data_IF_307637633642
#
_entry.id   IF_307637633642
#
_cell.length_a   1.000
_cell.length_b   1.000
_cell.length_c   1.000
_cell.angle_alpha   90.00
_cell.angle_beta   90.00
_cell.angle_gamma   90.00
#
_symmetry.space_group_name_H-M   'P 1'
#
loop_
_entity.id
_entity.type
_entity.pdbx_description
1 polymer ?
#
# COMPACT_ATOMS: atom_id res chain seq x y z
N UNK A 1 19.83 -25.46 -4.55
CA UNK A 1 19.96 -24.30 -3.86
C UNK A 1 18.94 -24.02 -2.72
N UNK A 2 19.09 -24.43 -1.79
CA UNK A 2 17.93 -24.62 -0.62
C UNK A 2 17.18 -22.65 -0.64
N UNK A 3 15.85 -23.37 -0.25
CA UNK A 3 15.05 -22.03 -0.45
C UNK A 3 14.24 -21.80 0.81
N UNK A 4 14.67 -20.68 1.75
CA UNK A 4 14.03 -20.33 2.79
C UNK A 4 12.89 -19.40 2.73
N UNK A 5 11.89 -19.32 2.85
CA UNK A 5 10.51 -18.24 3.11
C UNK A 5 9.86 -17.80 4.27
N UNK A 6 10.02 -16.33 4.73
CA UNK A 6 9.45 -16.12 5.49
C UNK A 6 8.44 -14.73 5.76
N UNK A 7 7.57 -14.95 6.00
CA UNK A 7 6.12 -13.53 5.45
C UNK A 7 6.63 -12.44 6.43
N UNK A 8 6.26 -10.90 5.95
CA UNK A 8 5.91 -9.93 6.42
C UNK A 8 4.62 -9.57 6.06
N UNK A 9 3.54 -9.69 7.35
CA UNK A 9 2.43 -9.43 7.52
C UNK A 9 1.94 -8.50 7.66
N UNK A 10 0.76 -8.29 7.13
CA UNK A 10 0.01 -6.62 7.12
C UNK A 10 -1.61 -7.23 6.96
N UNK A 11 -2.36 -6.65 8.12
CA UNK A 11 -3.54 -6.92 8.58
C UNK A 11 -4.01 -8.43 9.30
N UNK A 12 -3.04 -8.80 9.83
CA UNK A 12 -3.33 -10.24 10.78
C UNK A 12 -3.20 -9.74 12.25
N UNK A 13 -4.33 -10.58 12.53
CA UNK A 13 -4.98 -10.58 14.37
C UNK A 13 -3.95 -10.60 15.44
N UNK A 14 -2.68 -10.63 15.45
CA UNK A 14 -1.61 -11.05 16.58
C UNK A 14 -0.59 -10.06 16.37
N UNK A 15 0.33 -9.68 14.98
CA UNK A 15 1.63 -9.29 14.90
C UNK A 15 1.28 -8.77 13.23
N UNK A 16 2.41 -7.80 13.41
CA UNK A 16 2.76 -7.14 11.73
C UNK A 16 2.14 -5.58 11.57
N UNK A 17 2.00 -5.73 10.97
CA UNK A 17 1.38 -3.91 10.66
C UNK A 17 -0.03 -4.28 10.72
N UNK A 18 -0.54 -3.46 11.19
CA UNK A 18 -2.40 -3.52 11.27
C UNK A 18 -2.95 -2.80 11.53
N UNK A 19 -4.33 -2.01 11.34
CA UNK A 19 -4.69 -0.89 11.60
C UNK A 19 -6.55 -0.95 12.48
N UNK A 20 -6.83 -0.25 13.36
CA UNK A 20 -7.72 -0.42 13.55
C UNK A 20 -8.77 0.97 13.75
N UNK A 21 -9.73 1.35 13.57
CA UNK A 21 -10.49 2.89 13.70
C UNK A 21 -11.30 2.92 14.87
N UNK A 22 -11.29 3.98 15.72
CA UNK A 22 -12.41 4.51 16.30
C UNK A 22 -13.35 5.37 15.82
N UNK A 23 -14.42 4.61 15.82
CA UNK A 23 -15.54 5.76 15.62
C UNK A 23 -16.55 6.58 16.39
N UNK A 24 -16.79 7.93 16.33
CA UNK A 24 -17.49 9.09 17.50
C UNK A 24 -18.50 9.72 16.51
N UNK A 25 -19.76 9.42 17.34
CA UNK A 25 -20.90 10.18 16.33
C UNK A 25 -21.30 11.12 17.70
N UNK A 26 -20.62 12.82 17.35
CA UNK A 26 -21.37 14.22 18.18
C UNK A 26 -20.29 13.74 19.35
N UNK A 27 -19.34 13.22 18.98
CA UNK A 27 -18.06 13.65 19.97
C UNK A 27 -18.58 12.46 21.18
N UNK A 28 -19.32 11.35 21.11
CA UNK A 28 -19.91 10.11 21.67
C UNK A 28 -19.04 9.16 21.04
N UNK A 29 -18.19 8.26 21.83
CA UNK A 29 -17.33 7.60 20.92
C UNK A 29 -18.27 6.07 21.13
N UNK A 30 -18.88 5.25 19.83
CA UNK A 30 -19.12 4.28 19.33
C UNK A 30 -18.98 2.99 20.04
N UNK A 31 -18.04 2.63 19.11
CA UNK A 31 -17.11 1.76 18.76
C UNK A 31 -15.49 1.59 18.36
N UNK A 32 -14.72 0.82 19.03
CA UNK A 32 -13.47 0.32 18.25
C UNK A 32 -14.17 -0.71 17.32
N UNK A 33 -13.25 -1.15 15.97
CA UNK A 33 -13.11 -2.01 14.94
C UNK A 33 -11.82 -1.91 14.61
N UNK A 34 -11.54 -3.28 14.77
CA UNK A 34 -10.07 -3.56 13.92
C UNK A 34 -10.08 -3.31 12.14
N UNK A 35 -9.80 -2.87 11.30
CA UNK A 35 -9.35 -2.92 10.46
C UNK A 35 -8.74 -4.00 9.42
N UNK A 36 -9.21 -4.62 8.96
CA UNK A 36 -8.79 -5.67 8.29
C UNK A 36 -7.94 -5.82 6.88
N UNK A 37 -8.47 -4.78 6.21
CA UNK A 37 -8.19 -4.55 4.76
C UNK A 37 -7.55 -3.66 4.36
N UNK A 38 -5.95 -3.95 4.56
CA UNK A 38 -5.04 -3.40 3.67
C UNK A 38 -5.22 -3.65 2.15
N UNK A 39 -5.81 -3.10 1.35
CA UNK A 39 -5.96 -3.30 -0.07
C UNK A 39 -5.13 -3.18 -0.87
N UNK A 40 -4.97 -4.13 -1.92
CA UNK A 40 -3.65 -4.54 -2.88
C UNK A 40 -3.25 -2.86 -2.97
N UNK A 41 -3.40 -1.87 -3.13
CA UNK A 41 -2.90 -0.79 -3.21
C UNK A 41 -1.98 -0.98 -2.38
N UNK A 42 -1.55 -1.04 -0.98
CA UNK A 42 -0.58 -0.34 0.02
C UNK A 42 0.63 -1.47 -0.25
N UNK A 43 0.25 -2.67 -0.96
CA UNK A 43 1.50 -3.22 -1.51
C UNK A 43 1.94 -3.28 -2.62
N UNK A 44 0.72 -3.10 -3.60
CA UNK A 44 1.44 -2.50 -4.87
C UNK A 44 2.32 -1.05 -4.78
N UNK A 45 1.97 -0.22 -3.93
CA UNK A 45 2.92 1.11 -3.32
C UNK A 45 4.03 0.38 -3.19
N UNK A 46 4.49 -0.42 -1.70
CA UNK A 46 5.38 -0.84 -1.30
C UNK A 46 6.13 -1.76 -2.46
N UNK A 47 5.78 -2.79 -3.28
CA UNK A 47 6.22 -3.14 -4.31
C UNK A 47 7.32 -2.17 -5.03
N UNK A 48 6.63 -1.00 -5.77
CA UNK A 48 7.23 -0.08 -6.69
C UNK A 48 8.20 0.53 -6.01
N UNK A 49 7.92 0.75 -4.76
CA UNK A 49 9.29 1.84 -4.01
C UNK A 49 10.18 0.76 -3.28
N UNK A 50 10.53 -0.42 -3.46
CA UNK A 50 11.46 -1.56 -3.53
C UNK A 50 12.40 -1.54 -4.59
N UNK A 51 11.54 -1.84 -5.84
CA UNK A 51 12.14 -2.22 -7.09
C UNK A 51 12.68 -1.45 -8.27
N UNK A 52 11.93 0.10 -8.09
CA UNK A 52 11.96 1.05 -9.15
C UNK A 52 12.38 -0.23 -10.58
N UNK A 53 11.48 -0.91 -10.52
CA UNK A 53 12.00 -2.17 -12.09
C UNK A 53 10.78 -1.80 -13.33
N UNK A 54 11.34 -1.72 -14.43
CA UNK A 54 10.28 -1.48 -15.57
C UNK A 54 9.99 -2.98 -15.33
N UNK A 55 8.55 -2.81 -15.58
CA UNK A 55 7.32 -3.94 -15.93
C UNK A 55 6.79 -4.32 -14.96
N UNK A 56 5.61 -4.01 -14.28
CA UNK A 56 3.93 -4.95 -15.41
C UNK A 56 3.15 -3.81 -15.17
N UNK A 57 1.89 -4.27 -15.53
CA UNK A 57 1.17 -3.78 -16.04
C UNK A 57 -0.07 -3.00 -14.98
N UNK A 58 0.20 -2.11 -14.64
CA UNK A 58 -0.65 -1.07 -13.56
C UNK A 58 -0.58 0.42 -13.39
N UNK A 59 -1.80 0.51 -13.25
CA UNK A 59 -2.48 2.08 -13.47
C UNK A 59 -1.72 3.09 -12.92
N UNK A 60 -1.27 3.87 -14.07
CA UNK A 60 -0.85 4.93 -13.90
C UNK A 60 -2.02 6.70 -14.01
N UNK A 61 -1.58 7.23 -12.65
CA UNK A 61 -2.54 8.41 -12.32
C UNK A 61 -1.78 9.26 -12.89
N UNK A 62 -1.22 9.36 -14.00
CA UNK A 62 -0.49 10.89 -14.70
C UNK A 62 -1.45 11.29 -14.98
N UNK A 63 -1.87 13.00 -14.20
CA UNK A 63 -2.55 14.20 -14.65
C UNK A 63 -3.78 13.75 -14.82
N UNK A 64 -4.63 13.09 -14.39
CA UNK A 64 -5.96 13.31 -14.41
C UNK A 64 -7.02 12.54 -13.35
N UNK A 65 -6.76 13.30 -12.21
CA UNK A 65 -8.13 13.57 -11.28
C UNK A 65 -8.80 14.37 -11.83
N UNK A 66 -9.78 13.87 -13.00
CA UNK A 66 -11.06 14.55 -13.26
C UNK A 66 -11.87 13.93 -12.90
N UNK A 67 -12.10 15.28 -11.80
CA UNK A 67 -13.45 15.57 -11.31
C UNK A 67 -14.47 15.89 -11.93
N UNK A 68 -14.94 14.55 -12.66
CA UNK A 68 -16.39 14.14 -13.36
C UNK A 68 -17.16 14.85 -12.67
N UNK A 69 -17.30 16.42 -12.78
CA UNK A 69 -18.34 16.55 -11.13
C UNK A 69 -19.61 16.44 -11.86
N UNK A 70 -20.04 16.09 -13.35
CA UNK A 70 -21.58 16.13 -13.55
C UNK A 70 -21.34 15.06 -14.39
N UNK A 71 -22.32 14.07 -13.76
CA UNK A 71 -22.73 12.70 -14.52
C UNK A 71 -23.89 13.35 -14.90
N UNK A 72 -24.67 13.53 -16.18
CA UNK A 72 -25.60 13.84 -16.54
C UNK A 72 -26.42 12.95 -17.17
N UNK A 73 -25.83 11.96 -17.23
CA UNK A 73 -27.17 10.73 -17.68
C UNK A 73 -26.66 9.66 -18.18
N UNK A 74 -27.39 7.93 -17.39
CA UNK A 74 -27.08 7.05 -17.18
C UNK A 74 -28.36 6.16 -17.91
N UNK A 75 -28.00 5.61 -19.28
CA UNK A 75 -28.60 4.71 -20.33
C UNK A 75 -28.24 3.75 -20.43
N UNK A 76 -28.96 2.60 -20.56
CA UNK A 76 -28.92 1.29 -20.54
C UNK A 76 -29.36 0.94 -22.42
N UNK A 77 -28.38 0.71 -23.17
CA UNK A 77 -28.84 0.63 -24.44
C UNK A 77 -28.49 -1.02 -24.87
N UNK A 78 -29.33 -1.90 -25.04
CA UNK A 78 -28.88 -2.82 -25.61
C UNK A 78 -27.96 -3.80 -24.60
N UNK A 79 -27.16 -4.02 -25.22
CA UNK A 79 -25.93 -5.19 -24.29
C UNK A 79 -24.81 -3.74 -23.28
N UNK A 80 -25.11 -2.35 -24.01
CA UNK A 80 -24.23 -1.38 -23.32
C UNK A 80 -24.49 -0.73 -22.13
N UNK A 81 -23.88 0.00 -21.46
CA UNK A 81 -24.30 1.11 -20.38
C UNK A 81 -23.68 2.09 -20.60
N UNK A 82 -24.36 3.25 -20.90
CA UNK A 82 -23.63 4.59 -21.43
C UNK A 82 -23.89 5.56 -20.16
N UNK A 83 -22.56 5.86 -19.88
CA UNK A 83 -22.26 7.40 -19.12
C UNK A 83 -22.01 8.56 -19.95
N UNK A 84 -22.98 9.53 -19.76
CA UNK A 84 -23.05 11.08 -20.26
C UNK A 84 -22.15 11.75 -18.92
N UNK A 85 -21.31 12.34 -19.22
CA UNK A 85 -20.40 13.59 -18.69
C UNK A 85 -20.68 15.32 -19.04
N UNK A 86 -20.55 15.89 -18.10
CA UNK A 86 -20.62 17.51 -18.92
C UNK A 86 -19.29 18.01 -18.68
N UNK A 87 -18.58 18.83 -19.01
CA UNK A 87 -17.27 19.43 -18.22
C UNK A 87 -15.90 18.04 -18.60
N UNK A 88 -16.14 17.38 -19.33
CA UNK A 88 -14.83 16.13 -19.33
C UNK A 88 -13.71 16.99 -19.81
N UNK A 89 -12.75 17.17 -19.09
CA UNK A 89 -11.46 17.97 -19.43
C UNK A 89 -10.51 16.87 -18.98
N UNK A 90 -9.72 16.70 -20.81
CA UNK A 90 -8.27 15.51 -20.46
C UNK A 90 -6.98 17.15 -21.23
N UNK A 91 -5.89 16.45 -20.19
CA UNK A 91 -4.93 17.66 -20.56
C UNK A 91 -3.34 16.51 -21.31
N UNK A 92 -3.94 15.11 -21.55
CA UNK A 92 -3.21 14.08 -21.66
C UNK A 92 -4.19 13.45 -23.45
N UNK A 93 -2.93 13.44 -24.19
CA UNK A 93 -3.21 12.13 -25.41
C UNK A 93 -3.07 11.04 -25.54
N UNK A 94 -3.68 10.67 -24.13
CA UNK A 94 -3.13 9.47 -23.39
C UNK A 94 -4.96 8.49 -23.28
N UNK A 95 -4.66 7.33 -24.07
CA UNK A 95 -6.03 6.64 -24.10
C UNK A 95 -6.08 5.70 -22.81
N UNK A 96 -7.42 5.46 -22.08
CA UNK A 96 -7.80 5.07 -20.94
C UNK A 96 -8.56 3.77 -21.41
N UNK A 97 -8.70 3.03 -20.37
CA UNK A 97 -9.50 1.68 -20.86
C UNK A 97 -10.03 1.31 -19.43
N UNK A 98 -10.52 2.20 -18.33
CA UNK A 98 -10.65 1.79 -17.19
C UNK A 98 -11.25 2.70 -16.62
N UNK A 99 -12.39 2.88 -16.32
CA UNK A 99 -12.97 3.55 -15.69
C UNK A 99 -14.19 3.36 -14.18
N UNK A 100 -13.78 3.82 -13.09
CA UNK A 100 -14.24 3.75 -11.73
C UNK A 100 -14.98 4.68 -11.48
N UNK A 101 -16.42 4.28 -10.89
CA UNK A 101 -17.83 5.26 -10.93
C UNK A 101 -17.40 5.02 -9.40
N UNK A 102 -18.05 6.05 -8.46
CA UNK A 102 -18.26 6.38 -6.92
C UNK A 102 -19.40 7.06 -6.49
N UNK A 103 -19.90 6.52 -5.69
CA UNK A 103 -20.75 7.87 -4.69
C UNK A 103 -22.33 7.54 -5.80
N UNK A 104 -22.56 7.14 -6.69
CA UNK A 104 -23.58 6.75 -7.46
C UNK A 104 -24.65 6.55 -6.37
N UNK A 105 -25.71 7.52 -6.03
CA UNK A 105 -27.33 7.11 -5.51
C UNK A 105 -28.13 6.58 -5.97
N UNK A 106 -29.31 5.48 -5.40
CA UNK A 106 -29.83 5.06 -6.22
C UNK A 106 -30.09 4.63 -7.64
N UNK A 107 -28.59 4.19 -7.61
CA UNK A 107 -28.09 3.32 -8.84
C UNK A 107 -26.67 2.30 -8.21
N UNK A 108 -27.03 2.26 -6.86
CA UNK A 108 -25.53 2.03 -6.60
C UNK A 108 -24.52 0.94 -6.98
N UNK A 109 -25.43 -0.17 -7.50
CA UNK A 109 -24.61 -1.52 -8.53
C UNK A 109 -23.66 -0.98 -9.12
N UNK A 110 -24.25 0.47 -10.20
CA UNK A 110 -22.73 1.09 -11.02
C UNK A 110 -21.42 1.51 -10.20
N UNK A 111 -21.98 1.49 -8.86
CA UNK A 111 -20.52 1.86 -8.03
C UNK A 111 -19.24 0.94 -8.27
N UNK A 112 -18.10 1.12 -8.53
CA UNK A 112 -17.12 0.04 -9.09
C UNK A 112 -16.48 0.40 -10.31
N UNK A 113 -15.54 -0.87 -10.97
CA UNK A 113 -14.58 -0.35 -11.51
C UNK A 113 -14.73 -1.34 -12.92
N UNK A 114 -15.06 -0.37 -14.02
CA UNK A 114 -15.18 -0.69 -15.32
C UNK A 114 -13.98 -0.81 -16.67
N UNK A 115 -14.37 -1.28 -17.81
CA UNK A 115 -13.50 -1.17 -18.62
C UNK A 115 -14.46 -0.70 -19.93
N UNK A 116 -13.47 0.66 -20.45
CA UNK A 116 -14.04 1.27 -21.20
C UNK A 116 -14.43 0.53 -22.34
N UNK A 117 -15.51 0.73 -23.22
CA UNK A 117 -15.06 0.22 -25.03
C UNK A 117 -14.83 1.31 -26.11
N UNK A 118 -13.68 1.33 -26.13
CA UNK A 118 -12.59 2.17 -26.89
C UNK A 118 -13.11 2.19 -28.15
N UNK A 119 -13.65 0.83 -28.51
CA UNK A 119 -14.37 0.95 -30.02
C UNK A 119 -15.46 1.23 -30.51
N UNK A 120 -16.40 1.76 -29.03
CA UNK A 120 -17.25 2.47 -29.05
C UNK A 120 -17.33 3.66 -29.38
N UNK A 121 -16.75 3.86 -28.15
CA UNK A 121 -16.50 5.79 -28.19
C UNK A 121 -14.86 6.12 -27.37
N UNK A 122 -14.24 6.48 -28.64
CA UNK A 122 -12.61 6.49 -28.19
C UNK A 122 -12.33 7.50 -27.66
N UNK A 123 -11.59 7.58 -26.76
CA UNK A 123 -11.15 8.98 -25.39
C UNK A 123 -10.74 10.03 -26.51
N UNK A 124 -11.21 11.14 -26.14
CA UNK A 124 -11.47 12.02 -27.18
C UNK A 124 -9.56 12.72 -26.71
N UNK A 125 -8.89 13.08 -27.33
CA UNK A 125 -7.48 13.49 -27.69
C UNK A 125 -7.47 15.20 -27.02
N UNK A 126 -9.04 15.90 -27.45
CA UNK A 126 -8.70 17.09 -27.20
C UNK A 126 -10.50 17.82 -27.20
N UNK A 127 -10.52 18.84 -25.99
CA UNK A 127 -11.52 19.48 -25.30
C UNK A 127 -12.90 19.50 -25.70
N UNK A 128 -13.48 19.29 -24.70
CA UNK A 128 -14.96 20.17 -24.12
C UNK A 128 -16.38 19.39 -25.09
N UNK A 129 -17.07 19.08 -24.20
CA UNK A 129 -18.32 19.74 -23.44
C UNK A 129 -19.48 18.50 -22.55
N UNK A 130 -19.30 17.57 -23.69
CA UNK A 130 -19.94 16.12 -23.45
C UNK A 130 -19.23 14.77 -23.80
N UNK A 131 -18.82 13.94 -22.96
CA UNK A 131 -17.88 12.22 -23.20
C UNK A 131 -19.21 11.51 -22.50
N UNK A 132 -19.54 10.66 -23.49
CA UNK A 132 -20.04 9.03 -22.98
C UNK A 132 -18.88 8.12 -23.00
N UNK A 133 -19.14 7.53 -21.94
CA UNK A 133 -18.38 6.34 -21.27
C UNK A 133 -19.20 5.11 -22.25
N UNK A 134 -18.87 3.97 -22.52
CA UNK A 134 -19.25 2.85 -23.28
C UNK A 134 -18.66 1.92 -22.30
N UNK A 135 -19.26 1.46 -21.55
CA UNK A 135 -18.79 0.15 -20.21
C UNK A 135 -19.18 -1.06 -21.13
N UNK A 136 -18.02 -1.85 -21.03
CA UNK A 136 -17.76 -3.15 -21.95
C UNK A 136 -17.99 -4.68 -20.91
N UNK A 137 -18.53 -5.29 -21.25
CA UNK A 137 -19.15 -6.29 -20.47
C UNK A 137 -20.48 -6.60 -19.94
N UNK A 138 -20.60 -7.66 -18.72
CA UNK A 138 -21.93 -7.50 -17.75
C UNK A 138 -22.39 -6.01 -17.62
N UNK A 139 -23.15 -5.32 -17.94
CA UNK A 139 -23.57 -4.12 -17.29
C UNK A 139 -24.80 -4.69 -15.99
N UNK A 140 -23.96 -3.86 -15.00
CA UNK A 140 -25.10 -4.33 -13.60
C UNK A 140 -26.47 -3.74 -13.88
N UNK A 141 -26.57 -4.81 -13.55
CA UNK A 141 -28.43 -4.57 -13.58
C UNK A 141 -28.64 -3.36 -12.45
N UNK A 142 -28.93 -2.00 -13.00
CA UNK A 142 -29.73 -0.82 -12.56
C UNK A 142 -31.17 -1.14 -12.34
N UNK A 143 -30.84 -1.40 -10.81
CA UNK A 143 -32.53 -0.91 -9.80
C UNK A 143 -32.32 0.09 -9.09
N UNK A 144 -33.31 0.83 -9.40
CA UNK A 144 -33.94 2.28 -8.71
C UNK A 144 -33.69 3.31 -9.68
N UNK A 145 -33.24 4.68 -9.24
CA UNK A 145 -33.67 6.15 -9.40
C UNK A 145 -32.42 7.03 -9.25
N UNK A 146 -31.32 7.13 -10.09
CA UNK A 146 -30.44 8.14 -9.84
C UNK A 146 -30.77 9.23 -9.40
N UNK A 147 -30.12 9.67 -7.99
CA UNK A 147 -30.90 10.93 -7.58
C UNK A 147 -30.05 12.14 -8.58
N UNK A 148 -29.50 12.38 -9.82
CA UNK A 148 -28.96 13.65 -10.69
C UNK A 148 -28.12 14.17 -10.34
N UNK A 149 -27.98 14.10 -9.65
CA UNK A 149 -26.73 14.90 -8.29
C UNK A 149 -25.10 14.01 -8.25
N UNK A 150 -25.62 12.88 -7.89
CA UNK A 150 -24.36 12.07 -7.22
C UNK A 150 -23.55 11.56 -8.04
N UNK A 151 -22.40 10.75 -8.16
CA UNK A 151 -21.49 10.32 -8.91
C UNK A 151 -20.03 10.93 -8.95
N UNK A 152 -19.27 10.49 -8.75
CA UNK A 152 -17.54 10.61 -8.77
C UNK A 152 -17.15 9.70 -10.06
N UNK A 153 -16.85 9.93 -11.03
CA UNK A 153 -15.61 9.40 -12.28
C UNK A 153 -14.48 9.72 -12.01
N UNK A 154 -13.58 8.44 -11.60
CA UNK A 154 -12.19 8.44 -11.86
C UNK A 154 -11.76 7.38 -13.35
N UNK A 155 -11.28 8.21 -14.65
CA UNK A 155 -10.87 7.38 -15.40
C UNK A 155 -9.42 7.25 -15.23
N UNK A 156 -8.86 6.34 -15.51
CA UNK A 156 -7.71 5.17 -15.57
C UNK A 156 -7.11 4.86 -16.92
N UNK A 157 -5.89 5.31 -16.79
CA UNK A 157 -5.30 4.94 -18.12
C UNK A 157 -4.84 3.14 -17.59
N UNK A 158 -4.30 2.36 -18.61
CA UNK A 158 -3.70 1.07 -18.58
C UNK A 158 -2.26 1.78 -19.12
N UNK A 159 -1.32 1.67 -18.57
CA UNK A 159 0.06 1.91 -19.31
C UNK A 159 1.27 0.74 -18.83
N UNK A 160 1.41 0.44 -19.91
CA UNK A 160 1.97 -0.40 -20.74
C UNK A 160 4.14 -0.50 -20.42
N UNK A 161 4.01 0.96 -20.52
CA UNK A 161 5.78 1.59 -20.83
C UNK A 161 6.17 2.32 -19.97
N UNK A 162 7.11 2.36 -19.50
CA UNK A 162 7.52 3.26 -18.55
C UNK A 162 8.11 4.41 -19.37
N UNK A 163 7.55 6.01 -19.01
CA UNK A 163 8.20 7.05 -18.81
C UNK A 163 9.08 7.37 -17.77
N UNK A 164 10.38 7.70 -17.69
CA UNK A 164 11.51 7.50 -16.37
C UNK A 164 10.79 8.84 -15.55
N UNK A 165 9.64 9.26 -15.67
CA UNK A 165 9.71 10.70 -14.99
C UNK A 165 8.48 10.57 -13.68
N UNK A 166 7.58 10.54 -13.33
CA UNK A 166 6.56 10.31 -12.41
C UNK A 166 6.08 9.06 -12.22
N UNK A 167 6.20 8.46 -11.25
CA UNK A 167 5.72 7.85 -10.14
C UNK A 167 5.18 8.59 -8.90
N UNK A 168 4.73 9.48 -7.95
CA UNK A 168 4.87 10.24 -6.70
C UNK A 168 4.19 9.21 -5.95
N UNK A 169 4.77 9.38 -4.94
CA UNK A 169 4.43 8.10 -3.54
C UNK A 169 3.09 9.32 -3.17
N UNK A 170 1.98 8.06 -3.13
CA UNK A 170 0.80 8.12 -2.43
C UNK A 170 0.83 8.63 -1.23
N UNK A 171 1.57 10.35 -1.41
CA UNK A 171 1.54 11.03 -0.20
C UNK A 171 -0.33 11.24 0.31
N UNK A 172 -0.38 12.32 1.89
CA UNK A 172 -1.25 12.70 1.86
C UNK A 172 -2.51 11.38 2.07
N UNK A 173 -2.68 10.40 3.52
CA UNK A 173 -3.66 9.91 3.39
C UNK A 173 -4.72 10.72 4.25
N UNK A 174 -5.96 10.56 3.57
CA UNK A 174 -7.28 11.09 4.06
C UNK A 174 -8.09 9.99 4.11
N UNK A 175 -8.78 10.00 5.76
CA UNK A 175 -10.07 9.01 5.83
C UNK A 175 -10.87 9.56 5.21
N UNK A 176 -11.77 7.98 4.32
CA UNK A 176 -13.39 8.68 4.05
C UNK A 176 -14.31 7.29 4.30
N UNK A 177 -15.86 8.09 4.00
CA UNK A 177 -16.71 6.97 4.28
C UNK A 177 -17.28 6.91 3.47
N UNK A 178 -18.69 5.82 3.30
CA UNK A 178 -19.36 5.80 2.24
C UNK A 178 -20.38 4.94 2.68
N UNK A 179 -21.15 4.48 1.70
CA UNK A 179 -23.01 3.88 2.24
C UNK A 179 -23.17 2.37 1.49
N UNK A 180 -22.06 1.79 0.73
CA UNK A 180 -21.97 0.89 0.35
C UNK A 180 -21.99 -0.21 1.48
N UNK A 181 -22.63 -1.47 1.00
CA UNK A 181 -22.23 -2.45 2.00
C UNK A 181 -22.01 -3.79 1.20
N UNK A 182 -21.08 -3.38 -0.46
CA UNK A 182 -20.01 -4.11 -1.04
C UNK A 182 -19.21 -5.24 -0.32
N UNK A 183 -18.88 -6.31 0.01
CA UNK A 183 -17.82 -6.93 0.60
C UNK A 183 -16.51 -6.71 0.41
N UNK A 184 -15.41 -6.09 1.09
CA UNK A 184 -14.23 -5.84 0.48
C UNK A 184 -13.65 -7.09 -0.21
N UNK A 185 -12.41 -6.40 -1.36
CA UNK A 185 -11.55 -7.15 -2.46
C UNK A 185 -10.42 -6.47 -2.45
N UNK A 186 -9.34 -7.49 -2.20
CA UNK A 186 -8.34 -7.28 -2.60
C UNK A 186 -7.48 -6.26 -3.72
N UNK A 187 -8.15 -6.09 -4.19
CA UNK A 187 -8.48 -5.32 -5.78
C UNK A 187 -9.10 -4.05 -5.52
N UNK A 188 -9.64 -4.00 -4.76
CA UNK A 188 -10.39 -2.77 -4.54
C UNK A 188 -9.37 -1.65 -4.99
N UNK A 189 -10.22 -0.59 -5.71
CA UNK A 189 -9.38 0.47 -6.00
C UNK A 189 -9.82 1.95 -5.41
N UNK A 190 -11.12 1.67 -4.49
CA UNK A 190 -12.15 2.88 -4.60
C UNK A 190 -12.89 2.67 -3.47
N UNK A 191 -13.72 3.55 -2.45
CA UNK A 191 -14.88 3.27 -1.92
C UNK A 191 -16.11 3.20 -2.88
N UNK A 192 -16.84 2.12 -2.68
CA UNK A 192 -17.89 2.31 -3.81
C UNK A 192 -19.13 3.39 -3.92
N UNK A 193 -19.13 3.15 -2.78
CA UNK A 193 -20.37 3.88 -1.98
C UNK A 193 -19.83 5.39 -1.72
N UNK A 194 -18.42 6.05 -2.05
CA UNK A 194 -17.90 7.27 -1.85
C UNK A 194 -18.51 8.31 -1.15
N UNK A 195 -18.86 8.78 0.00
CA UNK A 195 -19.84 9.80 0.26
C UNK A 195 -19.12 11.14 0.54
N UNK A 196 -18.96 11.67 -0.62
CA UNK A 196 -18.15 13.12 -0.60
C UNK A 196 -19.56 13.97 -1.00
N UNK A 197 -20.19 14.18 -1.66
CA UNK A 197 -21.33 15.29 -2.20
C UNK A 197 -22.32 15.15 -0.85
N UNK A 198 -22.82 16.28 -0.45
CA UNK A 198 -23.23 17.07 0.93
C UNK A 198 -22.74 16.56 1.79
N UNK A 199 -21.26 16.11 2.04
CA UNK A 199 -20.74 15.73 3.47
C UNK A 199 -19.40 17.38 3.23
N UNK A 200 -19.73 17.43 4.21
CA UNK A 200 -18.49 18.62 5.08
C UNK A 200 -17.47 17.79 6.05
N UNK A 201 -16.40 17.63 4.88
CA UNK A 201 -14.82 16.98 5.26
C UNK A 201 -13.85 18.13 6.61
N UNK A 202 -13.68 17.50 7.66
CA UNK A 202 -13.13 18.28 8.00
C UNK A 202 -11.68 18.39 7.74
N UNK A 203 -11.11 18.72 8.19
CA UNK A 203 -9.12 18.74 7.82
C UNK A 203 -8.82 17.22 8.85
N UNK A 204 -7.79 16.86 8.23
CA UNK A 204 -7.36 15.39 8.56
C UNK A 204 -6.03 15.78 9.72
N UNK A 205 -6.03 15.44 10.81
CA UNK A 205 -5.14 15.43 11.85
C UNK A 205 -4.32 14.14 11.74
N UNK A 206 -2.83 14.05 11.92
CA UNK A 206 -1.61 12.99 12.04
C UNK A 206 -1.19 13.48 13.52
N UNK A 207 -1.21 12.07 14.52
CA UNK A 207 -0.35 12.36 15.67
C UNK A 207 1.02 11.97 15.57
N UNK A 208 1.69 12.24 16.45
CA UNK A 208 3.41 12.09 16.22
C UNK A 208 3.41 10.42 16.31
N UNK A 209 4.76 9.52 15.86
CA UNK A 209 4.75 8.02 16.19
C UNK A 209 5.38 7.98 17.70
N UNK A 210 4.36 7.05 17.93
CA UNK A 210 4.89 6.73 19.45
C UNK A 210 5.43 5.45 19.50
N UNK A 211 6.83 4.94 19.73
CA UNK A 211 7.35 3.64 19.63
C UNK A 211 8.03 3.38 21.24
N UNK A 212 7.77 2.33 21.63
CA UNK A 212 8.14 1.33 22.69
C UNK A 212 8.80 -0.06 21.90
N UNK A 213 9.46 -0.67 22.40
CA UNK A 213 10.11 -2.46 22.29
C UNK A 213 9.38 -2.77 21.94
N UNK A 214 7.93 -3.39 21.67
CA UNK A 214 7.02 -4.16 21.00
C UNK A 214 6.39 -3.27 19.70
N UNK A 215 6.05 -2.18 19.90
CA UNK A 215 5.32 -1.28 18.97
C UNK A 215 5.65 0.15 18.42
N UNK A 216 4.77 -0.04 17.51
CA UNK A 216 4.93 1.77 16.90
C UNK A 216 3.77 2.48 16.21
N UNK A 217 3.89 3.43 16.60
CA UNK A 217 1.62 3.61 16.35
C UNK A 217 1.55 5.05 15.72
N UNK A 218 0.53 5.59 15.26
CA UNK A 218 0.26 6.66 14.90
C UNK A 218 -1.33 6.74 14.78
N UNK A 219 -1.70 8.05 14.55
CA UNK A 219 -2.94 8.16 14.26
C UNK A 219 -3.83 9.01 13.66
N UNK A 220 -4.29 8.63 12.63
CA UNK A 220 -4.96 9.71 11.41
C UNK A 220 -6.72 9.25 11.64
N UNK A 221 -6.70 10.91 11.84
CA UNK A 221 -8.50 11.20 12.23
C UNK A 221 -9.01 12.31 10.99
N UNK A 222 -9.83 11.92 11.16
CA UNK A 222 -11.16 12.98 10.26
C UNK A 222 -12.27 13.49 11.01
N UNK A 223 -12.92 14.61 10.81
CA UNK A 223 -14.03 14.39 11.11
C UNK A 223 -15.33 14.68 9.40
N UNK A 224 -16.36 14.23 9.67
CA UNK A 224 -17.29 14.24 8.30
C UNK A 224 -18.81 14.40 9.13
N UNK A 225 -19.41 15.98 8.68
CA UNK A 225 -20.64 16.25 8.67
C UNK A 225 -21.45 16.10 7.59
N UNK A 226 -22.33 15.41 8.19
CA UNK A 226 -23.94 15.26 6.94
C UNK A 226 -24.35 16.85 6.86
N UNK A 227 -24.61 17.51 5.49
CA UNK A 227 -24.90 18.54 4.66
C UNK A 227 -25.98 18.00 3.87
N UNK A 228 -27.30 16.64 4.19
CA UNK A 228 -28.00 17.09 3.34
C UNK A 228 -28.94 17.18 3.23
N UNK A 229 -29.37 17.53 4.56
CA UNK A 229 -30.65 17.76 5.07
C UNK A 229 -31.69 16.49 5.22
N UNK A 230 -31.13 15.52 5.11
CA UNK A 230 -31.55 14.16 5.33
C UNK A 230 -30.79 12.92 5.89
N UNK A 231 -31.38 11.69 6.45
CA UNK A 231 -30.19 10.92 7.28
C UNK A 231 -29.60 10.39 6.10
N UNK A 232 -28.27 10.35 6.64
CA UNK A 232 -27.63 9.08 5.53
C UNK A 232 -26.82 7.94 6.25
N UNK A 233 -26.86 6.69 5.71
CA UNK A 233 -26.49 5.11 6.61
C UNK A 233 -25.17 5.07 5.91
N UNK A 234 -24.28 5.31 6.85
CA UNK A 234 -22.51 5.06 6.74
C UNK A 234 -22.23 4.01 6.70
N UNK A 235 -21.84 2.75 5.72
CA UNK A 235 -21.72 1.43 6.03
C UNK A 235 -19.97 0.97 5.40
N UNK A 236 -19.37 2.08 5.16
CA UNK A 236 -18.07 1.40 4.75
C UNK A 236 -17.39 3.12 4.78
N UNK A 237 -15.99 2.41 5.22
CA UNK A 237 -15.16 3.54 5.94
C UNK A 237 -13.79 3.03 4.96
N UNK A 238 -12.91 4.07 4.54
CA UNK A 238 -11.10 3.61 4.13
C UNK A 238 -10.36 4.72 4.38
N UNK A 239 -9.55 4.73 4.10
CA UNK A 239 -8.10 5.17 3.54
C UNK A 239 -7.86 5.71 1.84
N UNK A 240 -7.81 6.92 2.02
CA UNK A 240 -7.61 7.30 0.20
C UNK A 240 -5.86 8.01 0.69
N UNK A 241 -5.34 7.75 -0.24
CA UNK A 241 -4.08 8.35 -0.37
C UNK A 241 -4.04 9.45 -1.92
N UNK A 242 -3.29 10.60 -2.03
CA UNK A 242 -3.52 11.43 -2.70
C UNK A 242 -2.66 12.35 -3.13
N UNK A 243 -1.73 12.58 -4.10
CA UNK A 243 -1.13 13.69 -4.70
C UNK A 243 -2.09 15.09 -5.48
N UNK A 244 -1.24 16.13 -5.15
CA UNK A 244 -1.98 16.95 -6.47
C UNK A 244 -2.00 16.95 -7.54
N UNK A 245 -1.06 15.97 -8.55
CA UNK A 245 -0.88 15.42 -10.10
C UNK A 245 -1.95 14.04 -10.05
N UNK A 246 -1.45 13.27 -8.86
CA UNK A 246 -2.04 11.84 -8.97
C UNK A 246 -3.41 11.20 -8.80
N UNK A 247 -3.84 10.01 -9.24
CA UNK A 247 -4.99 9.40 -9.27
C UNK A 247 -4.95 8.94 -7.45
N UNK A 248 -6.60 9.45 -7.20
CA UNK A 248 -6.46 8.68 -5.95
C UNK A 248 -6.28 7.54 -5.70
N UNK A 249 -5.72 7.01 -4.68
CA UNK A 249 -5.49 5.40 -4.50
C UNK A 249 -6.09 4.86 -3.38
N UNK A 250 -7.20 4.17 -3.09
CA UNK A 250 -7.39 3.43 -1.54
C UNK A 250 -6.45 2.79 -1.39
N UNK A 251 -5.83 3.23 -0.31
CA UNK A 251 -4.96 2.19 0.75
C UNK A 251 -5.78 1.00 1.67
N UNK A 252 -7.06 1.39 2.20
CA UNK A 252 -7.70 0.41 3.23
C UNK A 252 -9.23 0.88 2.92
N UNK A 253 -10.25 -0.07 3.32
CA UNK A 253 -11.37 -0.20 2.97
C UNK A 253 -11.78 -1.04 4.10
N UNK A 254 -13.05 -0.75 4.98
CA UNK A 254 -13.89 -1.85 5.59
C UNK A 254 -15.12 -1.32 5.66
N UNK A 255 -15.91 -2.75 5.77
CA UNK A 255 -17.75 -2.77 6.02
C UNK A 255 -17.91 -3.23 7.25
N UNK A 256 -18.42 -1.70 7.52
CA UNK A 256 -19.25 -1.84 8.82
C UNK A 256 -19.75 -2.61 9.45
N UNK A 257 -19.63 -3.44 10.52
CA UNK A 257 -21.00 -4.38 10.53
C UNK A 257 -22.79 -4.36 11.25
N UNK A 258 -22.31 -3.16 11.17
CA UNK A 258 -23.80 -2.31 10.98
C UNK A 258 -23.70 -0.93 10.71
N UNK A 259 -25.04 -0.69 10.39
CA UNK A 259 -24.90 1.30 9.44
C UNK A 259 -24.59 2.16 10.32
N UNK A 260 -24.22 3.15 10.33
CA UNK A 260 -24.15 4.19 10.84
C UNK A 260 -24.98 5.48 10.58
N UNK A 261 -26.16 6.05 11.18
CA UNK A 261 -27.12 6.79 10.34
C UNK A 261 -26.43 7.90 11.20
N UNK A 262 -26.22 8.61 10.29
CA UNK A 262 -25.55 10.56 10.08
C UNK A 262 -26.58 10.97 9.74
N UNK A 263 -27.09 11.73 10.78
CA UNK A 263 -28.53 13.10 10.42
C UNK A 263 -27.93 13.77 9.86
N UNK A 264 -29.13 14.75 9.86
CA UNK A 264 -28.25 15.96 8.97
C UNK A 264 -27.76 16.91 10.03
N UNK A 265 -26.72 17.78 9.81
CA UNK A 265 -26.06 18.52 10.60
C UNK A 265 -25.04 17.75 11.39
N UNK A 266 -25.01 16.37 11.55
CA UNK A 266 -24.29 15.57 12.48
C UNK A 266 -23.19 14.82 12.03
N UNK A 267 -22.24 14.92 12.59
CA UNK A 267 -21.26 14.78 12.61
C UNK A 267 -20.09 13.12 13.16
N UNK A 268 -19.10 12.63 12.25
CA UNK A 268 -19.53 11.11 12.25
C UNK A 268 -17.76 11.52 12.04
N UNK A 269 -16.52 11.20 13.14
CA UNK A 269 -15.63 10.85 13.68
C UNK A 269 -14.50 9.74 13.02
N UNK A 270 -13.67 9.59 12.21
CA UNK A 270 -12.77 8.30 12.52
C UNK A 270 -11.37 8.86 12.97
N UNK A 271 -11.33 7.92 13.73
CA UNK A 271 -9.43 7.79 14.33
C UNK A 271 -9.00 6.47 13.73
N UNK A 272 -8.29 6.54 12.91
CA UNK A 272 -7.64 5.28 12.21
C UNK A 272 -6.17 5.37 13.38
N UNK A 273 -5.89 3.96 14.27
CA UNK A 273 -4.59 4.08 14.67
C UNK A 273 -3.90 2.65 13.26
N UNK A 274 -2.85 3.15 12.90
CA UNK A 274 -1.77 2.57 12.44
C UNK A 274 -0.49 2.05 12.64
N UNK A 275 -0.59 0.91 13.13
CA UNK A 275 0.39 -0.03 14.43
C UNK A 275 1.41 -1.24 13.62
N UNK A 276 2.47 -1.18 14.07
CA UNK A 276 3.26 -2.20 13.61
C UNK A 276 3.87 -2.34 15.59
N UNK A 277 3.45 -4.29 15.18
CA UNK A 277 3.93 -5.01 16.34
C UNK A 277 4.83 -5.79 16.00
N UNK A 278 5.42 -6.21 17.07
CA UNK A 278 6.45 -7.23 17.28
C UNK A 278 5.80 -8.78 17.27
N UNK A 279 6.17 -9.90 16.36
CA UNK A 279 5.17 -10.82 16.88
C UNK A 279 6.53 -11.76 17.75
N UNK A 280 5.31 -11.88 18.70
CA UNK A 280 5.97 -12.82 19.86
C UNK A 280 6.85 -11.91 20.70
N UNK A 281 6.08 -10.94 20.90
CA UNK A 281 7.24 -10.05 22.01
C UNK A 281 7.76 -10.78 23.51
N UNK A 282 8.91 -10.36 23.79
CA UNK A 282 9.17 -10.98 24.96
C UNK A 282 9.23 -12.97 24.70
N UNK A 283 9.14 -13.36 23.52
CA UNK A 283 9.33 -15.19 23.59
C UNK A 283 10.54 -14.79 23.71
N UNK A 284 11.23 -16.32 24.21
CA UNK A 284 13.12 -16.92 23.80
C UNK A 284 13.14 -17.59 22.71
N UNK A 285 13.93 -16.70 22.11
CA UNK A 285 13.75 -17.75 20.99
C UNK A 285 14.74 -18.56 20.68
N UNK A 286 15.47 -19.01 22.19
CA UNK A 286 16.48 -20.14 22.02
C UNK A 286 15.12 -21.15 22.90
N UNK A 287 14.36 -20.74 23.57
CA UNK A 287 13.84 -22.05 24.20
C UNK A 287 12.39 -22.67 22.97
N UNK A 288 11.49 -21.29 22.48
CA UNK A 288 10.98 -21.87 21.44
C UNK A 288 10.31 -21.00 20.53
N UNK A 289 10.61 -19.93 20.43
CA UNK A 289 9.48 -18.62 19.80
C UNK A 289 10.64 -18.08 18.38
N UNK A 290 9.65 -18.49 17.16
CA UNK A 290 10.05 -17.36 16.35
C UNK A 290 9.85 -15.41 16.85
N UNK A 291 10.58 -14.50 16.26
CA UNK A 291 10.12 -13.21 16.69
C UNK A 291 10.32 -12.05 16.26
N UNK A 292 9.61 -11.21 15.70
CA UNK A 292 10.11 -10.36 14.43
C UNK A 292 8.61 -9.44 14.07
N UNK A 293 9.05 -8.53 12.81
CA UNK A 293 7.88 -7.38 12.28
C UNK A 293 8.69 -6.36 11.72
N UNK A 294 8.07 -5.34 10.84
CA UNK A 294 8.32 -4.19 10.82
C UNK A 294 8.83 -3.26 11.86
N UNK A 295 9.81 -2.75 11.70
CA UNK A 295 10.53 -1.85 12.48
C UNK A 295 10.16 -0.44 13.02
N UNK A 296 10.64 0.22 13.75
CA UNK A 296 10.38 1.67 13.84
C UNK A 296 10.41 2.78 12.34
N UNK A 297 11.49 2.05 11.66
CA UNK A 297 12.09 3.10 10.47
C UNK A 297 10.91 2.88 9.42
N UNK A 298 10.45 1.41 9.36
CA UNK A 298 9.28 1.06 8.27
C UNK A 298 8.06 1.94 8.86
N UNK A 299 7.85 2.11 10.00
CA UNK A 299 6.56 3.12 10.43
C UNK A 299 6.81 4.56 9.99
N UNK A 300 8.32 4.73 10.70
CA UNK A 300 8.97 6.34 9.88
C UNK A 300 8.31 6.54 8.47
N UNK A 301 8.68 5.68 7.53
CA UNK A 301 8.16 5.75 6.44
C UNK A 301 6.68 6.14 6.12
N UNK A 302 5.98 4.93 6.75
CA UNK A 302 4.37 4.91 6.63
C UNK A 302 4.06 6.54 7.69
N UNK A 303 4.17 7.01 8.69
CA UNK A 303 3.77 8.02 8.94
C UNK A 303 4.19 9.21 7.62
N UNK A 304 5.23 9.52 7.49
CA UNK A 304 5.72 10.62 6.38
C UNK A 304 4.74 10.44 5.53
N UNK A 305 4.60 9.28 4.91
CA UNK A 305 3.49 8.94 3.32
C UNK A 305 2.43 9.60 3.85
N UNK A 306 1.62 9.45 5.00
CA UNK A 306 0.01 9.36 5.61
C UNK A 306 0.11 11.11 5.63
N UNK A 307 1.07 11.65 6.16
CA UNK A 307 1.12 12.94 6.72
C UNK A 307 0.88 14.16 5.55
N UNK A 308 -0.36 14.66 6.03
CA UNK A 308 -1.17 15.86 4.81
C UNK A 308 -0.25 16.98 4.53
N UNK A 309 0.56 17.13 5.49
CA UNK A 309 1.55 18.09 5.22
C UNK A 309 2.92 18.11 4.61
N UNK A 310 2.96 16.91 4.38
CA UNK A 310 3.94 16.01 3.34
C UNK A 310 4.61 17.29 1.97
N UNK A 311 5.16 17.97 2.23
CA UNK A 311 5.66 18.31 0.74
C UNK A 311 6.22 17.45 -0.19
N UNK A 312 5.95 17.38 -1.62
CA UNK A 312 6.44 16.23 -2.60
C UNK A 312 7.90 16.68 -2.50
N UNK A 313 8.92 16.04 -2.64
CA UNK A 313 10.06 16.56 -3.29
C UNK A 313 10.65 15.04 -3.36
N UNK A 314 11.28 14.92 -4.45
CA UNK A 314 12.19 13.62 -5.24
C UNK A 314 12.61 12.80 -3.94
N UNK A 315 13.73 13.67 -3.04
CA UNK A 315 13.94 12.68 -2.21
C UNK A 315 13.16 12.11 -1.05
N UNK A 316 11.58 12.19 -1.16
CA UNK A 316 11.05 11.31 -0.26
C UNK A 316 10.71 9.76 -0.87
N UNK A 317 10.25 10.22 -2.15
CA UNK A 317 10.52 8.80 -3.05
C UNK A 317 11.55 7.58 -2.97
N UNK A 318 12.62 7.90 -2.13
CA UNK A 318 13.43 6.96 -2.07
C UNK A 318 13.60 6.57 -0.55
N UNK A 319 12.28 6.67 0.44
CA UNK A 319 12.57 6.00 1.66
C UNK A 319 12.11 4.60 1.81
N UNK A 320 11.69 3.93 0.47
CA UNK A 320 11.60 2.71 0.80
C UNK A 320 12.38 1.72 -0.26
N UNK A 321 13.28 2.32 -1.00
CA UNK A 321 13.82 1.46 -2.05
C UNK A 321 14.99 0.25 -1.86
N UNK A 322 14.74 -1.15 -1.78
CA UNK A 322 15.38 -2.03 -1.55
C UNK A 322 16.12 -3.06 -2.03
N UNK A 323 15.99 -2.92 -3.81
CA UNK A 323 16.72 -3.70 -4.87
C UNK A 323 17.51 -3.00 -5.52
N UNK A 324 19.09 -3.61 -5.01
CA UNK A 324 20.07 -3.56 -6.12
C UNK A 324 20.90 -4.81 -6.12
N UNK A 325 20.81 -5.27 -7.53
CA UNK A 325 21.71 -6.09 -8.48
C UNK A 325 20.39 -6.90 -8.79
N UNK A 326 20.62 -6.56 -10.44
CA UNK A 326 19.93 -7.56 -10.99
C UNK A 326 18.83 -6.87 -11.93
N UNK A 327 18.79 -6.02 -13.02
CA UNK A 327 17.94 -5.93 -13.45
C UNK A 327 16.78 -4.75 -13.51
N UNK A 328 16.52 -3.91 -12.99
CA UNK A 328 16.13 -2.77 -12.67
C UNK A 328 16.46 -1.29 -12.54
N UNK A 329 16.43 -0.50 -13.71
CA UNK A 329 16.68 1.05 -13.78
C UNK A 329 15.83 1.74 -13.23
N UNK A 330 17.27 2.36 -12.57
CA UNK A 330 16.48 4.08 -12.19
C UNK A 330 17.37 4.69 -11.53
N UNK A 331 18.24 3.80 -10.48
CA UNK A 331 19.54 4.99 -9.46
C UNK A 331 20.65 4.21 -9.73
N UNK A 332 21.53 5.32 -11.04
CA UNK A 332 22.74 5.01 -11.12
C UNK A 332 23.31 5.86 -9.40
N UNK A 333 23.34 5.25 -9.13
CA UNK A 333 24.29 5.79 -7.56
C UNK A 333 25.12 6.04 -8.23
N UNK A 334 25.48 7.29 -8.69
CA UNK A 334 27.24 7.71 -8.64
C UNK A 334 28.34 7.54 -7.85
N UNK A 335 29.45 6.79 -8.52
CA UNK A 335 30.84 6.40 -8.12
C UNK A 335 31.20 7.11 -6.76
N UNK A 336 30.77 8.41 -5.96
CA UNK A 336 30.75 9.17 -5.33
C UNK A 336 30.13 8.16 -3.45
N UNK A 337 29.41 7.77 -3.32
CA UNK A 337 28.61 7.33 -2.54
C UNK A 337 29.11 6.23 -1.78
N UNK A 338 30.09 5.37 -1.86
CA UNK A 338 30.70 4.21 -1.40
C UNK A 338 29.67 2.98 -0.92
N UNK A 339 28.23 3.32 -1.73
CA UNK A 339 27.21 2.47 -1.33
C UNK A 339 27.08 0.81 -2.48
N UNK A 340 27.39 -0.11 -1.96
CA UNK A 340 27.24 -1.16 -2.70
C UNK A 340 25.74 -1.90 -2.48
N UNK A 341 25.26 -2.71 -3.68
CA UNK A 341 23.62 -3.38 -3.59
C UNK A 341 23.33 -4.16 -2.76
N UNK A 342 24.47 -4.99 -2.61
CA UNK A 342 24.40 -6.51 -1.24
C UNK A 342 23.89 -5.38 0.09
N UNK A 343 24.11 -4.44 0.51
CA UNK A 343 23.82 -3.38 1.43
C UNK A 343 22.41 -3.12 1.79
N UNK A 344 21.08 -3.59 0.71
CA UNK A 344 19.83 -3.28 0.68
C UNK A 344 19.24 -4.96 0.79
N UNK A 345 17.83 -4.52 0.79
CA UNK A 345 17.13 -5.82 0.37
C UNK A 345 17.81 -7.17 1.23
N UNK A 346 17.02 -8.29 0.83
CA UNK A 346 16.88 -9.64 1.96
C UNK A 346 18.49 -9.39 2.66
N UNK A 347 18.88 -9.46 4.17
CA UNK A 347 20.31 -9.74 5.00
C UNK A 347 19.83 -10.84 5.67
N UNK A 348 20.64 -11.44 6.22
CA UNK A 348 20.95 -12.65 7.07
C UNK A 348 22.14 -12.41 7.79
N UNK A 349 21.69 -12.86 9.43
CA UNK A 349 22.30 -12.31 10.80
C UNK A 349 22.58 -13.52 11.09
N UNK A 350 23.44 -13.73 12.65
CA UNK A 350 23.96 -14.89 13.23
C UNK A 350 23.35 -14.78 14.65
N UNK A 351 22.76 -13.81 15.18
CA UNK A 351 22.20 -13.36 16.60
C UNK A 351 20.84 -14.06 16.56
N UNK A 352 20.62 -14.92 17.52
CA UNK A 352 19.36 -15.23 17.83
C UNK A 352 18.55 -14.05 18.98
N UNK A 353 19.32 -13.05 19.38
CA UNK A 353 18.60 -12.04 20.31
C UNK A 353 17.12 -11.66 19.80
N UNK A 354 16.29 -11.30 20.72
CA UNK A 354 14.97 -10.80 20.38
C UNK A 354 15.03 -9.69 19.94
N UNK A 355 14.26 -9.12 19.19
CA UNK A 355 13.80 -8.24 18.14
C UNK A 355 12.83 -7.06 18.81
N UNK A 356 13.35 -5.84 18.79
CA UNK A 356 13.21 -4.56 19.35
C UNK A 356 12.35 -3.76 18.15
N UNK A 357 11.17 -3.26 18.24
CA UNK A 357 11.17 -1.98 17.57
C UNK A 357 12.47 -0.95 17.40
N UNK A 358 12.57 -0.92 18.30
CA UNK A 358 14.08 -0.16 18.26
C UNK A 358 15.57 -0.43 17.11
N UNK A 359 15.48 -1.40 17.16
CA UNK A 359 16.50 -2.14 16.66
C UNK A 359 17.08 -1.53 15.38
N UNK A 360 18.67 -1.16 15.18
CA UNK A 360 18.76 -0.09 14.09
C UNK A 360 19.94 -1.82 12.80
N UNK A 361 20.39 -2.67 13.36
CA UNK A 361 21.20 -4.08 12.56
C UNK A 361 20.60 -5.13 12.71
N UNK A 362 20.75 -5.83 11.54
CA UNK A 362 20.79 -7.30 12.25
C UNK A 362 22.21 -7.53 13.34
N UNK A 363 21.90 -8.53 14.06
CA UNK A 363 23.45 -8.77 14.66
C UNK A 363 23.79 -7.72 15.67
N UNK A 364 22.76 -7.80 16.50
CA UNK A 364 23.19 -6.43 17.35
C UNK A 364 23.98 -6.20 18.25
N UNK A 365 24.52 -7.49 18.52
CA UNK A 365 26.25 -7.76 19.47
C UNK A 365 27.24 -6.88 18.66
N UNK A 366 27.38 -7.04 17.24
CA UNK A 366 28.31 -6.19 16.54
C UNK A 366 26.98 -5.22 15.32
N UNK A 367 26.90 -4.28 15.99
CA UNK A 367 26.69 -3.38 14.93
C UNK A 367 26.69 -2.54 14.23
N UNK A 368 28.66 -2.71 13.88
CA UNK A 368 29.67 -2.32 12.55
C UNK A 368 29.14 -3.07 11.67
N UNK A 369 28.43 -4.33 11.71
CA UNK A 369 28.05 -5.33 11.07
C UNK A 369 27.07 -6.00 11.15
N UNK A 370 26.12 -5.48 9.88
CA UNK A 370 24.81 -5.49 9.95
C UNK A 370 24.04 -6.80 9.92
N UNK A 371 24.41 -8.09 9.97
CA UNK A 371 24.49 -9.39 9.76
C UNK A 371 25.48 -9.58 9.26
N UNK A 372 25.61 -10.90 8.43
CA UNK A 372 27.01 -11.50 7.90
C UNK A 372 27.60 -10.44 7.14
N UNK A 373 28.78 -10.47 7.36
CA UNK A 373 29.30 -9.53 6.10
C UNK A 373 29.56 -9.85 4.56
N UNK A 374 29.58 -9.34 3.68
CA UNK A 374 29.86 -9.69 2.28
C UNK A 374 30.97 -10.17 2.10
N UNK A 375 31.73 -11.23 1.59
CA UNK A 375 32.72 -11.29 0.99
C UNK A 375 32.95 -12.96 0.32
N UNK A 376 34.43 -13.09 0.69
CA UNK A 376 34.57 -14.07 -0.28
C UNK A 376 35.54 -15.38 0.48
N UNK A 377 35.51 -14.87 2.23
CA UNK A 377 36.58 -15.16 3.17
C UNK A 377 35.81 -16.34 3.95
N UNK A 378 36.50 -17.01 5.15
CA UNK A 378 35.83 -17.50 6.03
C UNK A 378 35.18 -16.23 6.90
N UNK A 379 33.74 -16.96 7.27
CA UNK A 379 32.42 -15.95 8.10
C UNK A 379 32.07 -15.21 7.30
N UNK A 380 32.24 -14.89 6.03
CA UNK A 380 32.03 -14.14 4.55
C UNK A 380 30.45 -14.61 3.79
N UNK A 381 29.54 -13.88 3.31
CA UNK A 381 28.49 -14.69 2.16
C UNK A 381 29.32 -13.57 0.90
N UNK A 382 28.84 -14.37 0.09
CA UNK A 382 28.84 -13.56 -0.83
C UNK A 382 27.10 -13.29 -1.59
N UNK A 383 26.73 -12.14 -0.92
CA UNK A 383 25.57 -11.62 -1.45
C UNK A 383 25.00 -11.37 -3.02
N UNK A 384 24.38 -12.29 -3.59
CA UNK A 384 23.56 -11.61 -4.58
C UNK A 384 22.84 -10.71 -4.58
N UNK A 385 22.51 -10.50 -5.82
CA UNK A 385 21.58 -8.84 -5.85
C UNK A 385 19.64 -9.39 -5.44
N UNK A 386 19.36 -8.58 -5.48
CA UNK A 386 17.93 -8.49 -4.66
C UNK A 386 17.04 -8.47 -5.92
N UNK A 387 16.26 -9.53 -5.58
CA UNK A 387 15.06 -9.62 -6.87
C UNK A 387 14.11 -9.28 -6.15
N UNK A 388 12.96 -8.53 -6.91
CA UNK A 388 11.58 -8.19 -6.48
C UNK A 388 11.04 -8.82 -7.03
N UNK A 389 9.44 -9.47 -6.72
CA UNK A 389 9.05 -10.29 -7.60
C UNK A 389 7.75 -9.64 -7.97
N UNK A 390 7.09 -10.39 -8.72
CA UNK A 390 5.68 -9.41 -8.97
C UNK A 390 4.36 -9.62 -8.10
N UNK A 391 3.99 -8.67 -7.75
CA UNK A 391 2.27 -8.86 -6.73
C UNK A 391 1.44 -9.65 -7.42
N UNK A 392 1.27 -10.40 -6.76
CA UNK A 392 -0.37 -11.44 -6.94
C UNK A 392 -0.99 -10.92 -5.96
N UNK A 393 -2.35 -10.99 -6.72
CA UNK A 393 -3.49 -10.46 -6.51
C UNK A 393 -4.68 -11.26 -6.55
N UNK A 394 -5.28 -11.88 -5.12
CA UNK A 394 -6.12 -13.41 -5.44
C UNK A 394 -7.72 -12.74 -4.56
N UNK A 395 -8.48 -12.28 -5.25
CA UNK A 395 -9.57 -11.92 -4.64
C UNK A 395 -10.62 -13.43 -4.19
N UNK A 396 -10.30 -14.49 -4.39
CA UNK A 396 -10.84 -15.74 -4.10
C UNK A 396 -10.44 -16.03 -2.75
N UNK A 397 -8.84 -15.96 -2.13
CA UNK A 397 -8.63 -16.04 -0.63
C UNK A 397 -8.36 -14.37 -0.27
N UNK A 398 -8.58 -13.66 -1.20
CA UNK A 398 -8.23 -12.06 -0.70
C UNK A 398 -6.96 -11.50 -0.12
N UNK A 399 -6.21 -11.94 -0.86
CA UNK A 399 -4.54 -12.40 -0.85
C UNK A 399 -4.18 -11.47 -1.49
N UNK A 400 -3.09 -10.55 -0.68
CA UNK A 400 -2.29 -9.84 -1.80
C UNK A 400 -0.98 -9.89 -1.00
N UNK A 401 0.34 -10.25 -1.68
CA UNK A 401 1.33 -10.40 -1.97
C UNK A 401 2.65 -10.05 -2.75
N UNK A 402 3.87 -9.69 -2.48
CA UNK A 402 5.20 -9.95 -3.60
C UNK A 402 6.38 -10.53 -2.86
N UNK A 403 7.51 -11.07 -3.48
CA UNK A 403 8.34 -11.31 -2.46
C UNK A 403 10.03 -10.96 -2.74
N UNK A 404 10.17 -10.60 -1.89
CA UNK A 404 11.77 -9.77 -1.92
C UNK A 404 12.93 -10.85 -1.62
N UNK A 405 13.70 -11.57 -2.91
CA UNK A 405 14.40 -12.30 -2.64
C UNK A 405 15.89 -12.03 -2.68
N UNK A 406 16.88 -13.16 -2.11
CA UNK A 406 18.65 -13.19 -2.58
C UNK A 406 18.38 -14.61 -2.43
N UNK A 407 20.30 -14.39 -3.33
CA UNK A 407 20.42 -15.57 -2.82
C UNK A 407 22.12 -15.77 -2.21
N UNK A 408 22.63 -16.19 -1.48
CA UNK A 408 23.68 -15.82 -0.72
C UNK A 408 24.69 -17.41 -1.27
N UNK A 409 25.79 -16.75 -0.96
CA UNK A 409 26.52 -18.40 -1.12
C UNK A 409 28.34 -18.38 -0.31
N UNK A 410 28.06 -18.88 0.19
CA UNK A 410 29.66 -19.66 1.28
C UNK A 410 30.44 -20.15 0.22
N UNK A 411 31.67 -19.02 -0.14
CA UNK A 411 32.97 -19.73 -0.50
C UNK A 411 34.11 -19.64 0.50
N UNK A 412 33.65 -19.68 1.77
CA UNK A 412 34.66 -19.94 2.58
C UNK A 412 34.82 -21.09 2.25
N UNK A 413 35.53 -21.62 4.04
CA UNK A 413 35.85 -23.18 4.48
C UNK A 413 35.31 -23.66 6.03
N UNK A 414 34.52 -22.55 6.51
CA UNK A 414 33.72 -22.71 7.32
C UNK A 414 32.06 -22.35 7.17
N UNK A 415 31.46 -23.12 7.71
CA UNK A 415 30.09 -23.21 7.62
C UNK A 415 29.56 -21.93 8.39
N UNK A 416 28.50 -21.12 7.86
CA UNK A 416 27.96 -20.11 8.75
C UNK A 416 26.24 -20.14 8.92
N UNK A 417 25.89 -20.35 10.17
CA UNK A 417 24.40 -20.41 10.95
C UNK A 417 23.55 -19.50 10.82
N UNK A 418 22.68 -19.14 9.81
CA UNK A 418 21.76 -18.17 9.62
C UNK A 418 21.10 -18.37 10.85
N UNK A 419 20.68 -17.28 11.78
CA UNK A 419 19.57 -17.42 12.79
C UNK A 419 18.01 -16.06 12.53
N UNK A 420 18.89 -14.86 11.86
CA UNK A 420 17.76 -14.34 11.66
C UNK A 420 18.25 -13.63 10.40
N UNK A 421 16.85 -13.08 10.10
CA UNK A 421 16.59 -12.49 8.67
C UNK A 421 16.38 -10.73 8.72
N UNK A 422 16.82 -10.03 7.76
CA UNK A 422 16.37 -8.96 7.69
C UNK A 422 16.32 -7.94 6.75
N UNK A 423 15.33 -7.59 6.40
CA UNK A 423 14.98 -6.86 5.02
C UNK A 423 15.28 -4.85 5.59
N UNK A 424 16.39 -4.30 4.49
CA UNK A 424 17.06 -3.59 4.38
C UNK A 424 16.65 -2.58 3.35
N UNK A 425 15.86 -1.43 3.52
CA UNK A 425 16.25 -0.54 2.60
C UNK A 425 16.74 0.91 2.80
N UNK A 426 16.04 2.07 2.55
CA UNK A 426 16.66 3.15 3.30
C UNK A 426 15.97 3.95 4.12
N UNK A 427 16.09 5.09 4.49
CA UNK A 427 15.55 5.84 5.51
C UNK A 427 15.68 6.99 5.30
N UNK A 428 16.31 7.84 4.34
CA UNK A 428 16.47 9.26 4.86
C UNK A 428 15.84 10.09 4.05
N UNK A 429 15.53 11.36 4.93
CA UNK A 429 15.35 12.99 4.65
C UNK A 429 16.24 13.37 3.62
N UNK A 430 17.00 12.75 3.29
CA UNK A 430 18.24 13.65 2.38
C UNK A 430 19.09 13.36 1.26
N UNK A 431 19.25 13.78 0.36
CA UNK A 431 20.11 13.41 -0.87
C UNK A 431 20.99 12.02 -1.37
N UNK A 432 21.51 11.82 0.52
CA UNK A 432 22.21 10.47 0.47
C UNK A 432 21.60 9.63 1.34
N UNK A 433 21.03 8.49 0.31
CA UNK A 433 20.92 7.19 0.64
C UNK A 433 21.95 6.36 1.42
N UNK A 434 21.09 5.42 2.73
CA UNK A 434 22.08 4.92 3.83
C UNK A 434 20.93 3.47 3.75
N UNK A 435 21.42 2.52 3.78
CA UNK A 435 20.84 0.96 4.07
C UNK A 435 20.46 0.97 5.50
N UNK A 436 19.19 1.00 6.04
CA UNK A 436 18.74 1.12 7.65
C UNK A 436 17.20 -0.56 7.39
N UNK A 437 17.35 -0.99 8.67
CA UNK A 437 16.56 -2.46 8.62
C UNK A 437 15.09 -1.84 8.74
N UNK A 438 14.24 -2.10 7.47
CA UNK A 438 12.84 -1.87 7.60
C UNK A 438 11.58 -3.13 8.53
N UNK A 439 13.02 -4.13 8.42
CA UNK A 439 11.82 -5.60 9.11
C UNK A 439 13.16 -6.42 9.85
N UNK A 440 12.63 -7.33 11.01
CA UNK A 440 13.64 -8.06 11.31
C UNK A 440 13.06 -9.62 11.58
N UNK A 441 13.30 -10.36 11.35
CA UNK A 441 12.97 -12.03 12.06
C UNK A 441 14.07 -12.65 12.80
N UNK A 442 13.89 -12.96 13.86
CA UNK A 442 14.66 -13.88 14.46
C UNK A 442 14.43 -15.22 14.38
N UNK A 443 14.61 -16.47 13.86
CA UNK A 443 14.38 -17.69 13.32
C UNK A 443 14.49 -18.26 14.59
N UNK A 444 13.24 -19.31 14.89
CA UNK A 444 13.36 -20.86 16.16
C UNK A 444 14.27 -21.12 15.51
N UNK A 445 14.94 -22.63 16.55
CA UNK A 445 15.96 -23.23 16.67
C UNK A 445 15.58 -23.67 15.15
N UNK A 446 14.20 -24.69 15.06
CA UNK A 446 13.80 -25.83 13.87
C UNK A 446 13.83 -24.35 12.42
N UNK A 447 14.01 -23.61 12.16
CA UNK A 447 14.15 -22.33 11.01
C UNK A 447 15.46 -22.10 10.99
N UNK A 448 16.27 -22.29 11.74
CA UNK A 448 17.49 -21.42 11.69
C UNK A 448 18.25 -22.81 10.48
N UNK A 449 19.46 -22.42 10.12
CA UNK A 449 19.65 -22.72 9.04
C UNK A 449 21.47 -22.57 8.23
N UNK A 450 22.20 -23.70 8.19
CA UNK A 450 23.41 -23.49 8.06
C UNK A 450 23.64 -23.27 6.11
N UNK A 451 24.46 -22.65 6.05
CA UNK A 451 24.95 -22.32 4.51
C UNK A 451 26.75 -23.05 4.95
N UNK A 452 26.49 -24.26 4.08
CA UNK A 452 28.39 -25.22 4.09
C UNK A 452 29.38 -24.62 3.22
N UNK A 453 30.65 -24.95 3.44
CA UNK A 453 31.26 -24.23 1.93
C UNK A 453 30.88 -24.76 0.59
N UNK A 454 31.01 -23.78 0.22
CA UNK A 454 30.47 -23.86 -0.98
C UNK A 454 28.53 -23.95 -2.01
N UNK A 455 28.20 -23.64 -0.93
CA UNK A 455 26.64 -23.81 -0.95
C UNK A 455 26.21 -22.48 -1.46
N UNK A 456 24.61 -22.26 -1.81
CA UNK A 456 23.91 -21.42 -2.33
C UNK A 456 22.55 -21.59 -1.36
N UNK A 457 22.40 -20.45 -0.48
CA UNK A 457 20.65 -20.65 -0.19
C UNK A 457 20.14 -19.20 -0.51
N UNK A 458 18.94 -19.09 -1.15
CA UNK A 458 18.24 -18.37 -1.54
C UNK A 458 16.77 -18.03 -0.20
N UNK A 459 16.94 -16.81 0.03
CA UNK A 459 16.12 -16.13 1.53
C UNK A 459 15.34 -15.13 0.56
N UNK A 460 13.89 -15.35 1.25
CA UNK A 460 12.48 -14.66 0.95
C UNK A 460 11.79 -14.08 1.63
N UNK A 461 11.60 -12.65 1.91
CA UNK A 461 10.88 -12.58 2.57
C UNK A 461 9.85 -11.63 1.67
N UNK A 462 7.89 -12.17 1.85
CA UNK A 462 7.20 -12.78 1.02
C UNK A 462 6.65 -11.43 2.07
N UNK A 463 6.20 -10.01 1.07
CA UNK A 463 5.08 -9.03 1.90
C UNK A 463 4.07 -8.89 1.61
N UNK A 464 3.41 -9.59 2.45
CA UNK A 464 1.79 -10.56 2.63
C UNK A 464 0.54 -9.18 3.41
N UNK A 465 -0.27 -9.13 3.02
CA UNK A 465 -1.43 -8.26 2.83
C UNK A 465 -2.76 -9.57 3.17
N UNK A 466 -3.64 -9.68 4.18
CA UNK A 466 -4.78 -10.48 3.91
C UNK A 466 -5.88 -9.55 4.43
N UNK A 467 -6.96 -9.42 3.06
CA UNK A 467 -8.11 -8.53 3.28
C UNK A 467 -9.15 -9.29 3.42
#
# INVERSE_FOLDING_TARGET
MKTITTDLNVGKTASGLDMYCDLSLEQRHLYRMKCESFVGNLLKWMRIQMGKTNQDDYWDGYNTRKNITNIISIVESGDDLIIELSDYHEYNTVEHDLITIQGVIGLEGLNGVYYHDNTKGPFPLDRHSRYKYFIRGIVPHLTGVWDGNSGVSIAAKYRNQWASNDYHLPLNWNPIIGMSNQAVKASDLCLPGYFKRGCTQGNVSITSLITDQESSKFTLSRPFTNMTGAIRDIKEIGIMAGDYRSAYMLMARDVLGAPISLGDTSTLSLDYEIISMIENFNQDTEANGTNGGWTVNFMYILHRIANPSAQYNWENEFHFTAGLGGGGTGVNFSYDRNLNGWQFGVRVGESNKYVSMTDQSLTPENAEVNGVPHGYGDGELVHHGTHIGQLVVDDVVNEVYFPVERIFENKGTTPITVREIGLFGNKNNSSNISPHLLARKALAPIDQFIIQPGETAKVTFNCKAIV
#
